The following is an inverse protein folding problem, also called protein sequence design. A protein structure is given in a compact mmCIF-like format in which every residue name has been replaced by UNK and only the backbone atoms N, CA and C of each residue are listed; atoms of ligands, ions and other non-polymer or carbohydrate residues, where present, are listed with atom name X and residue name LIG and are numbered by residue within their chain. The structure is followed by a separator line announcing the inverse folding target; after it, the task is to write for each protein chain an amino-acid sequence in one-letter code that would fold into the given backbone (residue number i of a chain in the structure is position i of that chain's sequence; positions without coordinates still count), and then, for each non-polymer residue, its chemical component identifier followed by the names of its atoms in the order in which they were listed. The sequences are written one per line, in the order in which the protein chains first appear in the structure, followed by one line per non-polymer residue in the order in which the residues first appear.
data_IF_295687988865
#
_entry.id   IF_295687988865
#
_cell.length_a   1.000
_cell.length_b   1.000
_cell.length_c   1.000
_cell.angle_alpha   90.00
_cell.angle_beta   90.00
_cell.angle_gamma   90.00
#
_symmetry.space_group_name_H-M   'P 1'
#
loop_
_entity.id
_entity.type
_entity.pdbx_description
1 polymer ?
#
# COMPACT_ATOMS: atom_id res chain seq x y z
N UNK A 1 -6.68 -51.45 13.63
CA UNK A 1 -5.96 -51.32 11.82
C UNK A 1 -7.16 -50.50 11.37
N UNK A 2 -6.78 -49.37 10.32
CA UNK A 2 -7.45 -48.69 9.09
C UNK A 2 -8.56 -48.18 8.82
N UNK A 3 -9.13 -47.66 9.91
CA UNK A 3 -10.30 -46.51 9.63
C UNK A 3 -9.39 -45.10 8.42
N UNK A 4 -8.93 -45.39 7.65
CA UNK A 4 -8.50 -44.34 6.51
C UNK A 4 -9.60 -43.56 6.40
N UNK A 5 -10.15 -42.20 7.14
CA UNK A 5 -11.13 -41.86 6.71
C UNK A 5 -10.38 -41.33 5.14
N UNK A 6 -11.33 -41.72 4.30
CA UNK A 6 -11.08 -41.18 2.64
C UNK A 6 -11.51 -39.61 2.72
N UNK A 7 -10.29 -38.75 2.70
CA UNK A 7 -10.56 -37.44 2.56
C UNK A 7 -10.29 -37.40 1.40
N UNK A 8 -12.26 -37.45 0.48
CA UNK A 8 -12.16 -37.57 -0.43
C UNK A 8 -11.76 -35.95 -1.35
N UNK A 9 -12.02 -35.76 -2.55
CA UNK A 9 -11.46 -35.06 -3.92
C UNK A 9 -11.88 -33.92 -3.45
N UNK A 10 -12.86 -33.32 -2.38
CA UNK A 10 -13.68 -32.27 -2.01
C UNK A 10 -12.75 -30.62 -1.45
N UNK A 11 -11.83 -31.41 -0.49
CA UNK A 11 -11.00 -30.51 0.22
C UNK A 11 -9.89 -29.63 -0.78
N UNK A 12 -9.51 -30.54 -1.51
CA UNK A 12 -8.38 -29.97 -3.05
C UNK A 12 -9.35 -29.16 -3.74
N UNK A 13 -10.38 -28.83 -3.96
CA UNK A 13 -10.93 -27.60 -4.81
C UNK A 13 -11.02 -26.44 -4.17
N UNK A 14 -11.52 -26.71 -2.52
CA UNK A 14 -11.59 -25.80 -1.70
C UNK A 14 -10.01 -24.88 -1.62
N UNK A 15 -9.72 -25.43 -1.49
CA UNK A 15 -7.60 -24.83 -0.74
C UNK A 15 -7.35 -24.27 -2.28
N UNK A 16 -7.83 -24.32 -3.83
CA UNK A 16 -7.13 -23.68 -4.94
C UNK A 16 -7.96 -22.27 -5.23
N UNK A 17 -8.65 -21.83 -4.25
CA UNK A 17 -9.47 -20.88 -4.33
C UNK A 17 -8.61 -20.07 -3.83
N UNK A 18 -8.01 -20.03 -2.85
CA UNK A 18 -7.17 -18.94 -2.31
C UNK A 18 -5.65 -18.97 -3.50
N UNK A 19 -5.28 -19.71 -3.81
CA UNK A 19 -4.31 -19.61 -4.89
C UNK A 19 -4.87 -18.96 -6.76
N UNK A 20 -6.20 -19.12 -7.08
CA UNK A 20 -6.44 -18.13 -7.18
C UNK A 20 -7.12 -16.79 -7.59
N UNK A 21 -7.56 -16.56 -6.05
CA UNK A 21 -7.39 -15.24 -5.58
C UNK A 21 -6.24 -14.23 -5.56
N UNK A 22 -5.12 -15.14 -5.36
CA UNK A 22 -4.00 -14.27 -5.47
C UNK A 22 -3.41 -14.36 -6.72
N UNK A 23 -3.03 -15.32 -7.80
CA UNK A 23 -3.24 -15.14 -9.35
C UNK A 23 -4.34 -13.67 -9.66
N UNK A 24 -5.58 -13.86 -9.29
CA UNK A 24 -6.27 -12.68 -9.77
C UNK A 24 -5.57 -11.39 -9.44
N UNK A 25 -5.06 -11.29 -7.72
CA UNK A 25 -5.23 -10.07 -7.46
C UNK A 25 -3.66 -9.47 -7.93
N UNK A 26 -2.70 -10.40 -8.44
CA UNK A 26 -1.18 -10.44 -9.19
C UNK A 26 -1.94 -9.83 -10.54
N UNK A 27 -2.76 -10.04 -10.86
CA UNK A 27 -3.62 -9.96 -12.50
C UNK A 27 -3.71 -8.55 -12.59
N UNK A 28 -4.16 -7.74 -11.62
CA UNK A 28 -4.67 -6.65 -11.32
C UNK A 28 -3.34 -5.62 -11.33
N UNK A 29 -2.25 -6.27 -10.41
CA UNK A 29 -0.81 -4.98 -10.84
C UNK A 29 0.05 -5.30 -11.65
N UNK A 30 -0.33 -6.15 -13.26
CA UNK A 30 0.25 -6.27 -14.26
C UNK A 30 -0.50 -5.80 -15.35
N UNK A 31 0.26 -5.27 -16.48
CA UNK A 31 -0.43 -5.03 -17.70
C UNK A 31 -0.35 -6.07 -18.49
N UNK A 32 -0.92 -7.18 -18.77
CA UNK A 32 -1.40 -8.50 -19.30
C UNK A 32 -1.96 -7.71 -20.41
N UNK A 33 -1.21 -8.84 -21.09
CA UNK A 33 -1.86 -8.34 -22.72
C UNK A 33 -3.22 -9.17 -23.19
N UNK A 34 -3.76 -9.36 -24.06
CA UNK A 34 -5.35 -9.64 -24.17
C UNK A 34 -5.31 -11.20 -24.26
N UNK A 35 -3.97 -11.74 -24.55
CA UNK A 35 -4.04 -13.37 -24.62
C UNK A 35 -3.66 -13.89 -23.25
N UNK A 36 -3.35 -13.34 -22.19
CA UNK A 36 -3.28 -13.53 -21.08
C UNK A 36 -4.52 -13.13 -20.19
N UNK A 37 -4.78 -12.29 -20.28
CA UNK A 37 -6.29 -11.92 -20.17
C UNK A 37 -7.35 -12.77 -19.98
N UNK A 38 -7.25 -13.16 -21.25
CA UNK A 38 -8.17 -13.87 -21.88
C UNK A 38 -7.70 -15.40 -21.42
N UNK A 39 -7.03 -15.91 -21.44
CA UNK A 39 -6.33 -17.25 -20.33
C UNK A 39 -7.17 -17.08 -19.13
N UNK A 40 -6.57 -15.80 -18.22
CA UNK A 40 -7.45 -16.12 -17.15
C UNK A 40 -8.64 -15.99 -16.64
N UNK A 41 -9.37 -15.34 -17.78
CA UNK A 41 -10.76 -15.75 -17.68
C UNK A 41 -11.66 -16.59 -17.71
N UNK A 42 -11.00 -17.40 -18.54
CA UNK A 42 -11.06 -18.70 -18.99
C UNK A 42 -10.96 -19.76 -17.94
N UNK A 43 -9.86 -19.12 -17.11
CA UNK A 43 -9.50 -20.30 -16.05
C UNK A 43 -10.69 -19.92 -15.02
N UNK A 44 -10.90 -18.75 -14.71
CA UNK A 44 -11.66 -18.18 -13.59
C UNK A 44 -13.13 -19.17 -14.32
N UNK A 45 -13.62 -18.97 -15.14
CA UNK A 45 -14.84 -19.36 -15.73
C UNK A 45 -14.96 -21.20 -15.46
N UNK A 46 -14.09 -21.96 -16.00
CA UNK A 46 -13.68 -23.12 -15.75
C UNK A 46 -14.14 -23.62 -14.32
N UNK A 47 -13.19 -22.50 -13.39
CA UNK A 47 -13.17 -22.53 -11.56
C UNK A 47 -13.94 -22.39 -10.98
N UNK A 48 -14.93 -21.50 -11.62
CA UNK A 48 -16.33 -21.05 -11.33
C UNK A 48 -17.57 -22.35 -11.15
N UNK A 49 -17.50 -22.75 -12.66
CA UNK A 49 -18.61 -23.95 -13.10
C UNK A 49 -18.06 -25.48 -12.16
N UNK A 50 -16.70 -25.28 -11.73
CA UNK A 50 -16.30 -26.73 -11.58
C UNK A 50 -16.97 -26.11 -10.12
N UNK A 51 -16.71 -25.38 -8.86
CA UNK A 51 -17.16 -24.89 -7.81
C UNK A 51 -18.66 -25.15 -7.61
N UNK A 52 -19.43 -24.44 -8.73
CA UNK A 52 -20.99 -24.68 -8.75
C UNK A 52 -21.40 -26.14 -8.65
N UNK A 53 -20.62 -26.70 -9.42
CA UNK A 53 -20.97 -28.59 -9.89
C UNK A 53 -20.77 -29.41 -8.69
N UNK A 54 -19.77 -28.57 -7.70
CA UNK A 54 -18.88 -29.69 -6.76
C UNK A 54 -20.09 -29.40 -5.35
N UNK A 55 -20.73 -28.01 -5.55
CA UNK A 55 -22.08 -27.75 -4.73
C UNK A 55 -22.93 -28.30 -4.45
N UNK A 56 -23.51 -27.78 -5.94
CA UNK A 56 -24.82 -28.78 -6.44
C UNK A 56 -24.94 -30.53 -5.62
N UNK A 57 -23.58 -30.94 -6.22
CA UNK A 57 -23.44 -32.44 -5.62
C UNK A 57 -23.03 -32.57 -4.62
N UNK A 58 -22.59 -31.78 -3.65
CA UNK A 58 -22.71 -32.11 -2.13
C UNK A 58 -23.95 -31.43 -1.52
N UNK A 59 -24.64 -30.64 -1.81
CA UNK A 59 -26.15 -30.01 -1.73
C UNK A 59 -27.34 -31.29 -1.67
N UNK A 60 -26.89 -32.03 -3.21
CA UNK A 60 -27.81 -33.27 -3.33
C UNK A 60 -27.54 -34.13 -2.35
N UNK A 61 -25.97 -34.63 -1.80
CA UNK A 61 -25.88 -35.67 -0.84
C UNK A 61 -26.25 -35.61 0.57
N UNK A 62 -26.06 -33.92 0.44
CA UNK A 62 -26.49 -33.69 2.24
C UNK A 62 -27.66 -33.82 2.68
N UNK A 63 -28.87 -33.56 1.31
CA UNK A 63 -30.20 -33.76 2.07
C UNK A 63 -31.01 -34.73 1.43
N UNK A 64 -30.30 -35.75 0.83
CA UNK A 64 -30.08 -37.43 1.24
C UNK A 64 -29.84 -38.00 2.46
N UNK A 65 -28.62 -37.28 3.03
CA UNK A 65 -28.13 -37.32 4.19
C UNK A 65 -28.92 -37.48 5.27
N UNK A 66 -29.75 -36.02 5.29
CA UNK A 66 -30.45 -36.00 6.06
C UNK A 66 -32.09 -36.44 6.33
N UNK A 67 -32.57 -37.03 5.34
CA UNK A 67 -33.94 -37.49 5.15
C UNK A 67 -33.79 -39.35 5.58
N UNK A 68 -32.20 -39.53 6.30
CA UNK A 68 -32.22 -41.05 6.82
C UNK A 68 -31.97 -40.37 8.09
N UNK A 69 -32.22 -39.59 8.29
CA UNK A 69 -31.41 -38.88 9.83
C UNK A 69 -33.11 -39.25 10.81
N UNK A 70 -33.18 -39.11 11.67
CA UNK A 70 -34.27 -39.21 12.96
C UNK A 70 -34.37 -37.49 13.10
N UNK A 71 -35.39 -36.65 14.23
CA UNK A 71 -35.93 -35.44 13.95
C UNK A 71 -34.36 -35.21 14.97
N UNK A 72 -34.42 -35.87 16.26
CA UNK A 72 -32.96 -35.84 16.83
C UNK A 72 -32.15 -35.58 16.72
N UNK A 73 -31.00 -36.28 15.77
CA UNK A 73 -30.22 -36.54 15.12
C UNK A 73 -30.03 -35.32 14.01
N UNK A 74 -31.17 -34.71 13.31
CA UNK A 74 -31.15 -33.58 13.19
C UNK A 74 -30.57 -32.43 13.80
N UNK A 75 -31.65 -32.14 15.04
CA UNK A 75 -31.45 -31.45 15.98
C UNK A 75 -29.95 -31.34 16.22
N UNK A 76 -29.22 -32.73 16.61
CA UNK A 76 -27.94 -33.25 17.28
C UNK A 76 -26.58 -32.43 16.25
N UNK A 77 -27.17 -32.81 15.10
CA UNK A 77 -26.14 -32.06 14.01
C UNK A 77 -26.38 -30.36 13.97
N UNK A 78 -27.38 -30.08 14.03
CA UNK A 78 -27.49 -28.57 13.97
C UNK A 78 -26.86 -27.69 14.77
N UNK A 79 -26.87 -28.58 15.81
CA UNK A 79 -26.65 -28.00 17.79
C UNK A 79 -24.78 -28.29 17.22
N UNK A 80 -24.03 -29.24 16.65
CA UNK A 80 -22.72 -29.52 16.67
C UNK A 80 -22.27 -28.41 15.75
N UNK A 81 -23.16 -27.69 14.58
CA UNK A 81 -22.86 -26.87 13.14
C UNK A 81 -22.76 -25.68 13.85
N UNK A 82 -23.68 -25.19 14.58
CA UNK A 82 -23.83 -24.02 15.87
C UNK A 82 -22.60 -23.65 16.46
N UNK A 83 -22.45 -24.97 17.16
CA UNK A 83 -21.17 -24.37 17.51
C UNK A 83 -19.91 -24.30 17.32
N UNK A 84 -19.93 -25.06 16.01
CA UNK A 84 -18.36 -25.18 15.44
C UNK A 84 -18.41 -23.87 15.01
N UNK A 85 -19.93 -22.60 14.63
CA UNK A 85 -19.65 -21.24 14.09
C UNK A 85 -19.18 -20.65 15.02
N UNK A 86 -20.02 -21.13 16.60
CA UNK A 86 -19.61 -19.69 17.65
C UNK A 86 -18.42 -20.17 17.98
N UNK A 87 -17.56 -20.99 17.90
CA UNK A 87 -16.25 -21.35 18.30
C UNK A 87 -15.27 -20.56 17.23
N UNK A 88 -15.85 -20.64 15.94
CA UNK A 88 -14.94 -19.73 15.04
C UNK A 88 -15.23 -18.45 15.28
N UNK A 89 -16.19 -18.13 15.64
CA UNK A 89 -16.67 -16.58 15.86
C UNK A 89 -15.67 -16.59 17.70
N UNK A 90 -15.54 -17.28 18.02
CA UNK A 90 -15.08 -16.73 20.61
C UNK A 90 -13.70 -16.86 19.80
N UNK A 91 -13.04 -16.87 18.36
CA UNK A 91 -11.36 -16.25 18.79
C UNK A 91 -11.27 -14.61 18.15
N UNK A 92 -9.92 -13.96 18.92
CA UNK A 92 -9.85 -12.77 18.79
C UNK A 92 -9.24 -12.63 17.36
N UNK A 93 -9.60 -11.60 17.07
CA UNK A 93 -9.17 -10.44 15.92
C UNK A 93 -7.86 -10.51 15.79
N UNK A 94 -7.54 -11.23 15.01
CA UNK A 94 -5.59 -10.80 14.56
C UNK A 94 -5.24 -9.49 14.12
N UNK A 95 -4.33 -9.02 15.46
CA UNK A 95 -3.88 -8.09 14.97
C UNK A 95 -2.60 -7.56 14.02
N UNK A 96 -2.49 -8.51 13.33
CA UNK A 96 -0.77 -8.48 12.16
C UNK A 96 -1.74 -9.31 11.17
N UNK A 97 -1.39 -8.66 9.99
CA UNK A 97 -1.35 -8.58 8.75
C UNK A 97 -1.52 -9.73 8.19
N UNK A 98 -0.88 -11.24 8.50
CA UNK A 98 -0.79 -12.52 8.53
C UNK A 98 -1.48 -13.21 9.14
N UNK A 99 -2.21 -12.66 10.24
CA UNK A 99 -2.96 -13.56 10.67
C UNK A 99 -4.66 -12.85 10.43
N UNK A 100 -4.59 -11.69 10.21
CA UNK A 100 -5.90 -11.09 9.30
C UNK A 100 -6.21 -12.39 8.01
N UNK A 101 -5.03 -12.33 7.09
CA UNK A 101 -5.18 -13.07 6.25
C UNK A 101 -5.57 -14.53 6.73
N UNK A 102 -5.19 -15.02 7.27
CA UNK A 102 -5.68 -16.66 7.68
C UNK A 102 -6.67 -16.77 8.17
N UNK A 103 -7.45 -15.61 8.73
CA UNK A 103 -8.91 -16.04 9.33
C UNK A 103 -9.62 -15.20 8.12
N UNK A 104 -9.82 -14.65 7.41
CA UNK A 104 -10.66 -13.88 6.17
C UNK A 104 -9.92 -15.29 5.19
N UNK A 105 -9.17 -16.63 4.87
CA UNK A 105 -9.03 -17.28 4.62
C UNK A 105 -10.58 -18.58 4.89
N UNK A 106 -9.98 -18.61 6.61
CA UNK A 106 -11.16 -19.50 7.55
C UNK A 106 -12.52 -18.83 7.11
N UNK A 107 -12.86 -18.00 6.81
CA UNK A 107 -14.10 -16.82 6.93
C UNK A 107 -14.71 -17.66 5.35
N UNK A 108 -13.42 -17.33 4.34
CA UNK A 108 -13.98 -18.45 3.24
C UNK A 108 -14.40 -19.41 3.07
N UNK A 109 -13.67 -20.55 3.56
CA UNK A 109 -14.26 -21.90 4.05
C UNK A 109 -15.47 -22.08 4.41
N UNK A 110 -15.49 -21.26 5.83
CA UNK A 110 -17.03 -21.48 6.28
C UNK A 110 -17.86 -20.80 5.98
N UNK A 111 -17.86 -19.44 4.86
CA UNK A 111 -18.89 -19.43 4.05
C UNK A 111 -19.58 -20.40 3.07
N UNK A 112 -18.58 -21.13 2.55
CA UNK A 112 -18.87 -22.52 1.56
C UNK A 112 -19.78 -23.69 2.33
N UNK A 113 -19.68 -23.65 4.02
CA UNK A 113 -19.82 -24.53 4.90
C UNK A 113 -21.62 -24.29 5.43
N UNK A 114 -21.59 -22.59 5.52
CA UNK A 114 -22.89 -22.16 5.22
C UNK A 114 -24.12 -23.06 4.70
N UNK A 115 -23.82 -23.17 3.47
CA UNK A 115 -24.77 -23.94 2.86
C UNK A 115 -25.33 -25.33 3.55
N UNK A 116 -24.64 -25.87 3.64
CA UNK A 116 -24.57 -27.30 4.75
C UNK A 116 -25.62 -26.99 5.98
N UNK A 117 -25.19 -25.44 6.90
CA UNK A 117 -26.16 -25.60 7.99
C UNK A 117 -27.15 -24.92 7.32
N UNK A 118 -27.65 -24.39 6.61
CA UNK A 118 -29.21 -23.70 5.60
C UNK A 118 -30.00 -25.04 5.59
N UNK A 119 -29.19 -26.00 5.01
CA UNK A 119 -29.89 -27.56 4.89
C UNK A 119 -30.33 -28.19 5.96
N UNK A 120 -29.40 -28.02 6.99
CA UNK A 120 -29.78 -28.70 8.24
C UNK A 120 -30.67 -27.97 8.46
N UNK A 121 -31.14 -26.83 9.20
CA UNK A 121 -32.17 -26.24 9.69
C UNK A 121 -33.17 -26.12 9.00
N UNK A 122 -32.93 -25.81 7.32
CA UNK A 122 -34.29 -25.91 6.78
C UNK A 122 -35.37 -27.56 6.99
N UNK A 123 -34.34 -28.67 7.15
CA UNK A 123 -34.70 -30.08 7.33
C UNK A 123 -35.40 -30.24 8.61
N UNK A 124 -34.61 -29.56 9.77
CA UNK A 124 -35.24 -29.40 11.15
C UNK A 124 -36.47 -28.90 11.25
N UNK A 125 -36.60 -27.68 10.40
CA UNK A 125 -37.39 -26.87 10.31
C UNK A 125 -38.85 -27.45 9.68
N UNK A 126 -38.63 -28.50 8.83
CA UNK A 126 -39.91 -28.98 7.90
C UNK A 126 -40.19 -30.50 8.92
N UNK A 127 -39.27 -30.90 8.99
CA UNK A 127 -39.39 -32.08 10.25
C UNK A 127 -40.53 -31.58 11.67
N UNK A 128 -40.01 -30.56 12.04
CA UNK A 128 -40.35 -30.27 13.22
C UNK A 128 -42.65 -29.40 12.73
N UNK A 129 -42.28 -28.75 11.93
CA UNK A 129 -43.65 -28.50 11.31
C UNK A 129 -44.57 -29.65 10.83
N UNK A 130 -43.94 -30.78 10.25
CA UNK A 130 -44.59 -31.99 10.07
C UNK A 130 -45.41 -33.15 11.16
N UNK A 131 -43.91 -33.12 12.37
CA UNK A 131 -44.75 -33.30 13.86
C UNK A 131 -45.81 -32.86 14.63
N UNK A 132 -45.88 -30.91 14.50
CA UNK A 132 -46.98 -30.61 14.98
C UNK A 132 -48.19 -30.81 14.26
N UNK A 133 -48.31 -30.69 13.16
CA UNK A 133 -49.14 -31.33 11.96
C UNK A 133 -49.50 -32.74 12.45
N UNK A 134 -49.26 -33.42 12.69
CA UNK A 134 -49.40 -35.00 13.19
C UNK A 134 -49.88 -35.11 14.52
N UNK A 135 -49.43 -33.87 15.38
CA UNK A 135 -50.16 -34.01 16.83
C UNK A 135 -49.25 -34.96 17.67
N UNK A 136 -48.26 -35.03 17.37
CA UNK A 136 -47.18 -36.06 17.69
C UNK A 136 -46.53 -35.46 18.89
N UNK A 137 -46.60 -33.85 19.05
CA UNK A 137 -45.97 -32.94 20.07
C UNK A 137 -47.08 -33.02 20.95
N UNK A 138 -46.77 -33.62 22.34
CA UNK A 138 -47.83 -33.21 23.59
C UNK A 138 -46.97 -31.55 24.09
N UNK A 139 -46.29 -31.17 24.26
CA UNK A 139 -45.94 -29.34 24.42
C UNK A 139 -45.83 -28.75 23.36
N UNK A 140 -46.90 -28.00 22.44
CA UNK A 140 -46.54 -27.31 21.56
C UNK A 140 -46.41 -25.62 21.63
N UNK A 141 -46.76 -25.87 22.37
CA UNK A 141 -46.09 -23.84 22.85
C UNK A 141 -44.54 -24.15 23.29
N UNK A 142 -43.88 -25.15 24.20
CA UNK A 142 -42.92 -24.72 24.47
C UNK A 142 -41.95 -25.20 23.17
N UNK A 143 -42.23 -26.25 22.74
CA UNK A 143 -41.74 -26.94 21.52
C UNK A 143 -41.56 -25.58 20.32
N UNK A 144 -42.48 -24.88 20.00
CA UNK A 144 -42.20 -23.74 19.02
C UNK A 144 -41.26 -22.66 20.10
N UNK A 145 -41.54 -22.64 21.07
CA UNK A 145 -40.79 -21.53 21.85
C UNK A 145 -38.77 -21.89 21.74
N UNK A 146 -38.79 -23.30 22.05
CA UNK A 146 -37.16 -23.96 21.40
C UNK A 146 -37.23 -23.99 20.08
N UNK A 147 -38.18 -23.69 18.80
CA UNK A 147 -37.74 -24.59 17.75
C UNK A 147 -37.43 -22.88 17.29
N UNK A 148 -38.29 -21.42 17.48
CA UNK A 148 -37.44 -19.97 17.08
C UNK A 148 -36.56 -19.95 17.73
N UNK A 149 -36.31 -19.77 19.49
CA UNK A 149 -35.09 -19.86 20.17
C UNK A 149 -33.90 -20.07 18.99
N UNK A 150 -33.55 -21.14 18.83
CA UNK A 150 -32.71 -22.39 17.58
C UNK A 150 -32.05 -20.78 16.58
N UNK A 151 -34.04 -21.51 15.88
CA UNK A 151 -33.50 -19.94 14.45
C UNK A 151 -32.87 -18.98 14.93
N UNK A 152 -33.23 -18.09 15.80
CA UNK A 152 -33.07 -16.57 16.42
C UNK A 152 -31.13 -16.92 16.60
N UNK A 153 -31.36 -17.93 17.82
CA UNK A 153 -29.57 -18.23 17.64
C UNK A 153 -28.51 -18.44 16.23
N UNK A 154 -29.35 -19.28 15.22
CA UNK A 154 -28.63 -19.20 14.04
C UNK A 154 -28.40 -17.47 13.44
N UNK A 155 -29.40 -16.75 13.16
CA UNK A 155 -29.55 -15.81 12.73
C UNK A 155 -28.36 -14.70 13.14
N UNK A 156 -28.51 -14.65 14.56
CA UNK A 156 -27.67 -14.09 15.46
C UNK A 156 -26.19 -14.38 15.58
N UNK A 157 -25.58 -15.46 14.88
CA UNK A 157 -24.25 -16.01 14.50
C UNK A 157 -24.25 -15.89 12.92
N UNK A 158 -24.87 -15.91 12.20
CA UNK A 158 -24.31 -15.26 10.99
C UNK A 158 -24.36 -14.09 10.53
N UNK A 159 -25.22 -13.13 11.87
CA UNK A 159 -25.05 -11.62 11.64
C UNK A 159 -23.73 -11.11 11.99
N UNK A 160 -23.56 -12.25 13.43
CA UNK A 160 -22.02 -11.65 13.77
C UNK A 160 -20.97 -12.54 13.02
N UNK A 161 -20.48 -13.38 11.96
CA UNK A 161 -19.93 -13.99 11.56
C UNK A 161 -19.57 -12.81 9.73
N UNK A 162 -20.60 -12.43 9.65
CA UNK A 162 -20.82 -11.13 8.61
C UNK A 162 -20.22 -9.82 9.10
N UNK A 163 -20.89 -9.32 10.21
CA UNK A 163 -19.83 -8.13 10.68
C UNK A 163 -18.71 -8.82 11.65
N UNK A 164 -17.95 -9.83 11.63
CA UNK A 164 -16.29 -10.03 11.95
C UNK A 164 -15.77 -9.84 10.49
N UNK A 165 -16.66 -10.65 9.13
CA UNK A 165 -15.74 -10.75 7.76
C UNK A 165 -15.69 -9.49 7.56
N UNK A 166 -16.74 -8.16 7.64
CA UNK A 166 -16.42 -6.48 6.96
C UNK A 166 -15.53 -6.45 8.04
N UNK A 167 -15.09 -6.69 9.23
CA UNK A 167 -13.89 -5.62 9.96
C UNK A 167 -12.71 -6.41 9.75
N UNK A 168 -12.27 -7.86 9.72
CA UNK A 168 -11.27 -8.29 8.74
C UNK A 168 -10.69 -7.45 7.55
N UNK A 169 -11.97 -7.63 6.46
CA UNK A 169 -11.58 -7.06 5.19
C UNK A 169 -11.78 -5.44 5.31
N UNK A 170 -11.87 -4.84 6.39
CA UNK A 170 -11.42 -3.26 6.72
C UNK A 170 -10.02 -3.15 7.08
N UNK A 171 -9.75 -3.85 7.83
CA UNK A 171 -8.58 -3.75 8.84
C UNK A 171 -7.68 -4.19 7.69
N UNK A 172 -7.40 -5.35 6.93
CA UNK A 172 -6.57 -5.41 5.35
C UNK A 172 -6.89 -4.56 4.77
N UNK A 173 -7.67 -3.87 4.12
CA UNK A 173 -7.71 -2.36 3.32
C UNK A 173 -6.57 -1.51 4.07
N UNK A 174 -6.61 -1.49 5.21
CA UNK A 174 -5.72 -0.61 6.15
C UNK A 174 -4.41 -0.86 6.04
N UNK A 175 -4.31 -1.99 6.35
CA UNK A 175 -2.64 -2.89 6.07
C UNK A 175 -1.95 -3.20 4.94
N UNK A 176 -2.79 -2.64 3.96
CA UNK A 176 -2.71 -2.40 2.12
C UNK A 176 -2.21 -1.03 1.73
N UNK A 177 -2.89 0.20 2.15
CA UNK A 177 -2.82 1.18 2.52
C UNK A 177 -1.55 1.53 2.89
N UNK A 178 -1.01 1.15 4.37
CA UNK A 178 -0.37 1.12 5.10
C UNK A 178 1.38 1.09 4.21
N UNK A 179 1.36 -0.51 3.69
CA UNK A 179 2.28 -1.11 3.13
C UNK A 179 2.42 -0.04 1.59
N UNK A 180 1.71 -0.35 0.62
CA UNK A 180 1.80 0.66 -0.27
C UNK A 180 2.19 1.56 0.05
N UNK A 181 2.14 3.05 1.29
CA UNK A 181 2.04 3.84 1.35
C UNK A 181 3.37 4.70 1.81
N UNK A 182 3.72 3.58 2.53
CA UNK A 182 5.36 3.18 3.29
C UNK A 182 6.55 2.76 2.00
N UNK A 183 5.91 1.66 1.14
CA UNK A 183 7.06 1.21 0.34
C UNK A 183 7.56 2.58 -0.86
N UNK A 184 6.19 3.29 -0.93
CA UNK A 184 6.51 4.65 -2.10
C UNK A 184 7.02 5.68 -1.01
N UNK A 185 7.00 5.99 0.02
CA UNK A 185 7.80 6.79 0.79
C UNK A 185 9.34 6.48 0.74
N UNK A 186 9.47 5.03 1.60
CA UNK A 186 11.19 4.98 1.58
C UNK A 186 11.60 4.89 0.02
N UNK A 187 11.09 4.57 -0.96
CA UNK A 187 11.53 4.99 -2.53
C UNK A 187 12.21 6.27 -2.36
N UNK A 188 11.11 6.99 -2.30
CA UNK A 188 11.18 8.54 -2.21
C UNK A 188 11.67 8.91 -1.26
N UNK A 189 12.26 8.68 -0.41
CA UNK A 189 13.26 8.97 1.06
C UNK A 189 14.48 7.90 0.30
N UNK A 190 15.01 7.39 0.16
CA UNK A 190 16.64 6.56 -0.29
C UNK A 190 16.97 7.63 -1.96
N UNK A 191 15.78 7.95 -3.06
CA UNK A 191 16.07 8.47 -4.07
C UNK A 191 16.63 10.53 -3.11
N UNK A 192 15.93 10.31 -2.46
CA UNK A 192 15.89 12.42 -1.89
C UNK A 192 17.45 11.79 -0.99
N UNK A 193 17.97 11.04 -0.72
CA UNK A 193 19.31 11.09 0.20
C UNK A 193 19.87 11.10 -0.83
N UNK A 194 20.30 9.88 -2.06
CA UNK A 194 21.44 10.23 -3.28
C UNK A 194 20.81 11.52 -3.69
N UNK A 195 20.21 12.22 -3.95
CA UNK A 195 20.61 13.72 -4.37
C UNK A 195 20.93 14.73 -3.15
N UNK A 196 20.70 13.99 -2.00
CA UNK A 196 21.09 14.75 -0.50
C UNK A 196 22.68 14.27 0.29
N UNK A 197 23.20 14.06 -0.13
CA UNK A 197 24.99 13.53 0.46
C UNK A 197 25.13 14.42 1.35
N UNK A 198 25.47 13.80 3.15
CA UNK A 198 25.76 14.91 3.86
C UNK A 198 27.01 15.79 4.03
N UNK A 199 27.92 14.91 3.12
CA UNK A 199 29.45 15.65 2.92
C UNK A 199 28.66 16.99 1.85
N UNK A 200 27.52 16.98 1.01
CA UNK A 200 28.01 18.43 0.18
C UNK A 200 28.68 18.27 -0.63
N UNK A 201 28.40 19.27 -1.83
CA UNK A 201 28.89 18.85 -2.81
C UNK A 201 30.65 19.91 -3.08
N UNK A 202 32.01 18.99 -3.32
CA UNK A 202 32.94 19.60 -3.43
C UNK A 202 33.30 20.44 -4.35
N UNK A 203 34.21 21.58 -4.38
CA UNK A 203 34.75 22.93 -5.15
C UNK A 203 33.10 22.71 -6.01
N UNK A 204 32.62 23.74 -6.28
CA UNK A 204 31.48 24.12 -7.53
C UNK A 204 31.70 25.15 -8.21
N UNK A 205 31.54 25.39 -9.33
CA UNK A 205 31.42 26.51 -10.12
C UNK A 205 30.25 26.99 -9.53
N UNK A 206 29.94 28.52 -10.18
CA UNK A 206 28.59 29.54 -9.73
C UNK A 206 27.58 28.63 -10.41
N UNK A 207 28.27 28.17 -12.17
CA UNK A 207 27.37 27.35 -12.53
C UNK A 207 26.21 26.23 -12.39
N UNK A 208 27.09 25.33 -11.77
CA UNK A 208 26.95 24.21 -11.08
C UNK A 208 25.69 24.48 -9.82
N UNK A 209 26.22 25.73 -8.87
CA UNK A 209 25.50 26.02 -7.36
C UNK A 209 24.23 26.57 -8.23
N UNK A 210 23.96 27.06 -9.40
CA UNK A 210 22.71 27.73 -9.78
C UNK A 210 21.94 26.46 -10.01
N UNK A 211 22.76 25.00 -10.71
CA UNK A 211 22.08 24.27 -11.04
C UNK A 211 21.59 23.36 -10.11
N UNK A 212 22.42 22.92 -9.14
CA UNK A 212 22.42 22.33 -7.92
C UNK A 212 21.10 22.91 -6.99
N UNK A 213 20.75 24.36 -7.36
CA UNK A 213 19.75 25.08 -6.53
C UNK A 213 18.30 24.98 -7.35
N UNK A 214 18.34 24.56 -8.28
CA UNK A 214 17.03 24.38 -9.04
C UNK A 214 17.21 22.97 -8.68
N UNK A 215 18.20 22.17 -8.58
CA UNK A 215 17.57 20.22 -8.42
C UNK A 215 16.82 20.43 -6.93
N UNK A 216 17.86 21.52 -5.97
CA UNK A 216 16.84 21.45 -4.56
C UNK A 216 15.79 21.79 -4.61
N UNK A 217 14.90 23.03 -5.03
CA UNK A 217 13.75 23.43 -5.21
C UNK A 217 13.09 22.88 -5.46
N UNK A 218 12.99 21.51 -6.69
CA UNK A 218 12.66 20.81 -7.13
C UNK A 218 12.39 19.53 -6.43
N UNK A 219 13.28 19.00 -5.55
CA UNK A 219 12.99 18.08 -4.76
C UNK A 219 12.33 18.51 -3.33
N UNK A 220 12.15 19.86 -2.96
CA UNK A 220 11.72 20.43 -1.72
C UNK A 220 10.34 20.29 -2.46
N UNK A 221 9.71 20.75 -3.69
CA UNK A 221 8.72 20.59 -4.72
C UNK A 221 8.47 19.12 -4.12
N UNK A 222 9.03 18.45 -4.69
CA UNK A 222 8.57 16.84 -4.33
C UNK A 222 8.43 16.54 -2.55
N UNK A 223 8.99 17.16 -1.48
CA UNK A 223 8.49 16.58 -0.28
C UNK A 223 7.57 17.54 -0.05
N UNK A 224 7.16 18.95 -0.24
CA UNK A 224 5.40 19.08 -0.57
C UNK A 224 4.67 18.02 -0.57
N UNK A 225 4.84 18.04 -1.46
CA UNK A 225 3.79 16.90 -2.76
C UNK A 225 3.49 15.15 -2.09
N UNK A 226 4.55 15.10 -1.21
CA UNK A 226 4.60 13.56 -0.41
C UNK A 226 3.85 13.85 0.80
N UNK A 227 4.48 14.97 1.46
CA UNK A 227 3.31 15.28 3.17
C UNK A 227 2.70 14.82 3.37
N UNK A 228 1.68 15.06 2.57
CA UNK A 228 -0.06 14.65 3.01
C UNK A 228 0.05 12.80 2.90
N UNK A 229 0.49 12.15 2.23
CA UNK A 229 1.04 10.77 2.04
C UNK A 229 1.88 10.62 3.25
N UNK A 230 2.99 10.80 3.99
CA UNK A 230 3.53 10.74 4.87
C UNK A 230 2.63 10.58 6.36
N UNK A 231 2.25 12.21 6.70
CA UNK A 231 0.97 12.24 7.63
C UNK A 231 0.03 11.22 7.47
N UNK A 232 -0.54 10.94 6.35
CA UNK A 232 -1.89 9.75 6.06
C UNK A 232 -0.75 8.14 6.52
N UNK A 233 0.46 8.38 6.16
CA UNK A 233 1.30 6.62 6.34
C UNK A 233 1.38 6.21 8.08
N UNK A 234 1.62 7.49 8.63
CA UNK A 234 1.92 7.56 10.39
C UNK A 234 0.19 7.58 10.49
N UNK A 235 -0.93 8.24 10.23
CA UNK A 235 -2.60 8.00 11.13
C UNK A 235 -2.83 6.44 10.61
N UNK A 236 -2.66 5.82 9.48
CA UNK A 236 -2.58 4.92 9.14
C UNK A 236 -2.18 4.03 10.14
N UNK A 237 -0.93 4.05 10.15
CA UNK A 237 0.21 3.53 10.94
C UNK A 237 -0.57 3.43 12.59
N UNK A 238 -0.64 4.34 13.19
CA UNK A 238 -1.63 4.22 14.27
C UNK A 238 -2.63 3.68 14.64
N UNK A 239 -3.42 3.69 13.84
CA UNK A 239 -5.06 3.11 14.46
C UNK A 239 -4.54 1.47 13.89
N UNK A 240 -3.64 0.80 13.19
CA UNK A 240 -2.95 -0.33 12.83
C UNK A 240 -2.33 -0.61 14.28
N UNK A 241 -1.40 0.09 14.90
CA UNK A 241 -1.16 0.16 15.73
C UNK A 241 -1.73 -0.33 17.51
N UNK A 242 -2.63 0.01 17.29
CA UNK A 242 -3.74 0.23 18.29
C UNK A 242 -4.82 -0.81 18.51
N UNK A 243 -4.49 -1.78 16.82
CA UNK A 243 -5.20 -3.01 16.72
C UNK A 243 -4.17 -4.35 16.97
N UNK A 244 -3.19 -4.21 16.58
CA UNK A 244 -2.16 -4.97 16.76
C UNK A 244 -1.47 -5.81 18.40
N UNK A 245 -1.27 -7.03 17.90
CA UNK A 245 -0.69 -7.39 19.16
C UNK A 245 0.67 -6.82 19.54
N UNK A 246 1.69 -7.60 20.30
CA UNK A 246 2.48 -6.63 21.42
C UNK A 246 4.10 -7.10 19.96
N UNK A 247 4.15 -7.92 19.09
CA UNK A 247 4.97 -8.03 18.07
C UNK A 247 4.53 -7.21 16.72
N UNK A 248 3.79 -7.15 16.55
CA UNK A 248 3.12 -6.20 15.31
C UNK A 248 3.54 -4.81 16.12
N UNK A 249 3.02 -4.38 17.13
CA UNK A 249 2.91 -2.99 17.87
C UNK A 249 4.66 -2.19 17.80
N UNK A 250 5.45 -3.51 18.28
CA UNK A 250 7.01 -3.49 17.96
C UNK A 250 7.10 -2.90 16.82
N UNK A 251 6.55 -4.03 15.73
CA UNK A 251 7.42 -3.62 14.64
C UNK A 251 6.76 -2.34 13.58
N UNK A 252 5.58 -2.08 13.85
CA UNK A 252 4.96 -0.70 13.34
C UNK A 252 6.14 0.58 14.37
N UNK A 253 6.04 0.16 15.19
CA UNK A 253 6.90 1.48 16.21
C UNK A 253 8.22 1.76 15.46
N UNK A 254 8.92 0.27 15.60
CA UNK A 254 9.98 0.64 14.66
C UNK A 254 9.94 1.40 13.43
N UNK A 255 9.65 0.41 12.45
CA UNK A 255 9.21 1.76 10.87
C UNK A 255 8.65 2.67 10.83
N UNK A 256 7.58 3.14 11.79
CA UNK A 256 6.97 4.70 11.81
C UNK A 256 8.21 5.05 12.02
N UNK A 257 8.88 5.06 13.48
CA UNK A 257 10.09 5.55 14.23
C UNK A 257 11.03 5.86 13.08
N UNK A 258 11.81 4.65 12.23
CA UNK A 258 12.32 4.90 11.91
C UNK A 258 12.20 5.78 10.33
N UNK A 259 10.81 5.47 10.06
CA UNK A 259 10.27 6.84 8.76
C UNK A 259 10.65 8.07 8.84
N UNK A 260 10.04 8.57 10.38
CA UNK A 260 10.09 9.85 10.81
C UNK A 260 11.03 10.54 10.92
N UNK A 261 11.89 9.71 11.55
CA UNK A 261 13.47 10.05 11.85
C UNK A 261 14.47 10.73 10.58
N UNK A 262 13.91 9.45 9.22
CA UNK A 262 14.97 9.62 7.84
C UNK A 262 14.04 11.04 7.46
N UNK A 263 12.73 11.33 7.21
CA UNK A 263 11.67 12.58 6.48
C UNK A 263 12.04 13.74 7.36
N UNK A 264 12.41 13.59 8.43
CA UNK A 264 12.87 14.87 9.31
C UNK A 264 14.02 15.64 9.28
N UNK A 265 15.00 14.70 8.94
CA UNK A 265 16.48 14.09 9.05
C UNK A 265 16.41 15.21 7.54
N UNK A 266 16.16 14.58 6.27
CA UNK A 266 16.14 14.74 5.23
C UNK A 266 15.43 16.28 4.82
N UNK A 267 14.66 16.24 4.94
CA UNK A 267 13.63 17.78 4.97
C UNK A 267 14.74 18.69 5.59
N UNK A 268 15.02 18.49 6.87
CA UNK A 268 15.80 19.38 7.23
C UNK A 268 17.37 19.90 6.58
N UNK A 269 18.04 18.89 6.37
CA UNK A 269 18.98 19.02 5.62
C UNK A 269 18.75 19.64 4.18
N UNK A 270 17.45 19.82 3.76
CA UNK A 270 17.23 20.32 2.48
C UNK A 270 17.19 21.32 2.85
N UNK A 271 16.32 21.80 3.71
CA UNK A 271 15.91 23.48 3.52
C UNK A 271 17.89 24.02 4.35
N UNK A 272 18.64 23.56 4.90
CA UNK A 272 19.72 24.17 4.90
C UNK A 272 20.42 24.14 3.81
N UNK A 273 20.55 23.24 2.48
CA UNK A 273 21.65 23.33 1.81
C UNK A 273 20.25 24.88 0.82
N UNK A 274 19.37 24.66 0.29
CA UNK A 274 18.39 25.64 0.22
C UNK A 274 19.09 27.08 0.51
N UNK A 275 18.76 27.00 1.90
CA UNK A 275 19.44 28.34 2.11
C UNK A 275 20.75 28.79 1.76
N UNK A 276 21.99 28.01 2.56
CA UNK A 276 23.35 28.17 1.70
C UNK A 276 23.64 28.32 0.97
N UNK A 277 23.00 27.62 -0.77
CA UNK A 277 23.23 27.78 -1.72
C UNK A 277 22.55 28.94 -2.21
N UNK A 278 21.66 28.98 -2.29
CA UNK A 278 20.88 30.75 -1.89
C UNK A 278 21.70 31.43 -1.81
N UNK A 279 22.17 31.57 -0.44
CA UNK A 279 22.98 33.11 0.19
C UNK A 279 24.36 32.92 -0.64
N UNK A 280 25.04 32.21 -1.02
CA UNK A 280 26.42 31.77 -1.82
C UNK A 280 25.90 32.46 -3.41
N UNK A 281 25.13 32.31 -3.96
CA UNK A 281 24.49 32.59 -4.82
C UNK A 281 24.46 34.22 -5.09
N UNK A 282 23.58 34.90 -4.15
CA UNK A 282 23.37 36.21 -3.86
C UNK A 282 24.65 37.11 -3.16
N UNK A 283 25.57 36.32 -2.57
CA UNK A 283 26.76 37.15 -1.83
C UNK A 283 27.56 37.40 -3.31
N UNK A 284 27.58 36.41 -4.16
CA UNK A 284 28.92 36.05 -5.31
C UNK A 284 28.10 37.66 -6.37
N UNK A 285 26.65 37.54 -6.60
CA UNK A 285 26.34 38.94 -7.13
C UNK A 285 26.53 39.89 -7.23
N UNK A 286 26.48 40.29 -5.72
CA UNK A 286 26.45 41.41 -5.25
C UNK A 286 27.95 41.64 -4.71
N UNK A 287 29.17 40.68 -4.99
CA UNK A 287 30.48 40.87 -4.64
C UNK A 287 31.04 41.32 -6.47
N UNK A 288 30.04 40.69 -7.08
CA UNK A 288 30.23 40.55 -9.02
C UNK A 288 29.64 42.44 -9.04
N UNK A 289 29.09 42.68 -8.45
CA UNK A 289 27.91 44.24 -8.78
C UNK A 289 29.08 45.01 -8.00
N UNK A 290 29.43 45.29 -7.20
CA UNK A 290 30.85 45.63 -6.15
C UNK A 290 31.88 45.40 -6.84
N UNK A 291 32.39 44.93 -7.71
CA UNK A 291 34.04 44.65 -8.21
C UNK A 291 33.79 45.55 -9.98
N UNK A 292 32.75 45.38 -10.55
CA UNK A 292 32.44 45.90 -11.64
C UNK A 292 32.29 47.50 -11.53
N UNK A 293 31.31 48.06 -10.72
CA UNK A 293 30.88 49.59 -10.19
C UNK A 293 32.01 50.31 -9.58
N UNK A 294 33.17 49.87 -9.26
CA UNK A 294 34.49 51.07 -9.32
C UNK A 294 35.86 50.73 -10.47
N UNK A 295 35.40 49.86 -11.47
CA UNK A 295 35.81 49.81 -12.39
C UNK A 295 35.51 50.43 -13.74
N UNK A 296 34.33 50.89 -13.45
CA UNK A 296 33.45 52.03 -14.69
C UNK A 296 33.64 53.66 -14.26
N UNK A 297 34.75 53.59 -13.43
CA UNK A 297 34.79 55.42 -12.43
C UNK A 297 36.49 55.39 -12.14
N UNK A 298 37.35 54.70 -13.16
CA UNK A 298 38.70 55.70 -13.77
C UNK A 298 38.64 55.46 -15.18
N UNK A 299 38.07 54.75 -15.90
CA UNK A 299 38.22 55.31 -17.64
C UNK A 299 37.32 56.57 -18.14
N UNK A 300 36.68 56.81 -17.76
CA UNK A 300 36.25 58.25 -18.02
C UNK A 300 37.18 59.30 -17.53
N UNK A 301 37.69 59.18 -16.86
CA UNK A 301 38.89 60.47 -16.01
C UNK A 301 40.00 60.40 -16.58
N UNK A 302 40.85 58.98 -17.13
CA UNK A 302 41.82 59.08 -17.92
C UNK A 302 41.51 59.22 -19.19
N UNK A 303 40.47 59.12 -19.68
CA UNK A 303 39.50 59.83 -21.46
C UNK A 303 39.61 61.45 -21.28
N UNK A 304 39.29 61.67 -20.25
CA UNK A 304 39.55 63.71 -20.25
C UNK A 304 40.65 63.97 -20.02
N UNK A 305 41.97 63.28 -19.75
CA UNK A 305 43.45 63.78 -19.52
C UNK A 305 44.01 64.46 -20.46
N UNK A 306 43.88 63.70 -21.91
CA UNK A 306 44.53 63.71 -22.67
C UNK A 306 44.43 64.61 -24.12
N UNK A 307 42.98 65.47 -23.64
CA UNK A 307 43.30 66.42 -24.52
C UNK A 307 42.93 67.44 -24.08
N UNK A 308 44.53 68.29 -24.66
CA UNK A 308 44.83 69.67 -25.25
C UNK A 308 46.16 69.62 -25.86
N UNK A 309 46.18 69.53 -27.40
CA UNK A 309 46.61 70.54 -27.84
C UNK A 309 47.83 71.45 -27.96
N UNK A 310 48.65 71.26 -29.28
CA UNK A 310 48.64 71.72 -30.69
C UNK A 310 49.65 71.58 -31.08
N UNK A 311 49.87 72.27 -32.58
CA UNK A 311 49.20 72.21 -33.99
C UNK A 311 50.38 71.47 -34.99
N UNK A 312 49.76 70.89 -36.10
CA UNK A 312 50.79 71.11 -37.33
C UNK A 312 51.61 71.84 -38.15
N UNK A 313 52.64 71.78 -38.82
CA UNK A 313 52.19 71.70 -40.49
C UNK A 313 52.98 71.32 -41.67
N UNK A 314 52.48 70.23 -42.71
CA UNK A 314 52.86 70.40 -43.01
C UNK A 314 53.99 69.66 -43.87
N UNK A 315 54.03 68.18 -44.74
CA UNK A 315 54.27 67.84 -46.22
C UNK A 315 54.21 66.24 -46.39
N UNK A 316 53.55 66.40 -47.27
CA UNK A 316 53.89 64.72 -48.26
C UNK A 316 54.21 63.43 -48.09
N UNK A 317 53.52 61.89 -48.80
CA UNK A 317 53.69 61.12 -48.42
C UNK A 317 54.82 60.24 -49.39
N UNK A 318 55.06 58.96 -49.37
CA UNK A 318 54.56 57.82 -49.14
C UNK A 318 55.57 56.47 -48.87
N UNK A 319 54.99 54.93 -48.23
CA UNK A 319 55.34 53.93 -48.30
C UNK A 319 56.51 53.36 -47.13
N UNK A 320 56.79 52.41 -47.37
CA UNK A 320 57.82 51.70 -46.91
C UNK A 320 58.12 50.88 -45.48
N UNK A 321 57.88 49.57 -45.52
CA UNK A 321 58.82 48.25 -44.55
C UNK A 321 59.10 48.67 -43.35
N UNK A 322 58.67 47.23 -42.48
CA UNK A 322 59.26 45.99 -42.50
C UNK A 322 59.73 46.04 -40.73
N UNK A 323 59.79 44.67 -40.28
CA UNK A 323 60.12 44.26 -39.11
C UNK A 323 60.63 45.13 -37.83
N UNK A 324 59.48 44.72 -36.68
CA UNK A 324 60.54 43.50 -35.67
C UNK A 324 59.32 42.16 -35.42
N UNK A 325 60.09 41.35 -35.72
CA UNK A 325 59.11 40.24 -35.02
C UNK A 325 60.73 39.58 -34.51
N UNK A 326 60.56 39.44 -32.87
CA UNK A 326 60.98 38.31 -32.11
C UNK A 326 62.76 38.96 -32.01
N UNK A 327 62.80 39.31 -30.89
CA UNK A 327 63.64 38.38 -29.61
C UNK A 327 63.22 39.06 -28.24
N UNK A 328 63.43 38.26 -27.12
CA UNK A 328 64.00 36.50 -27.19
C UNK A 328 63.34 37.01 -25.29
N UNK A 329 62.74 35.79 -24.88
CA UNK A 329 62.81 35.14 -23.59
C UNK A 329 63.61 35.64 -22.75
N UNK A 330 63.20 35.07 -21.13
CA UNK A 330 64.17 35.30 -19.98
C UNK A 330 63.90 36.21 -19.13
N UNK A 331 63.28 36.55 -18.53
CA UNK A 331 63.38 36.17 -16.56
C UNK A 331 61.99 36.07 -16.01
#
# INVERSE_FOLDING_TARGET
SGDQEAVGPSSDIRGRSADLDLLNELSLGLALGDAEANRLLRLNQSWSRACSRQQENHSAMQTEALRRQSFEQRCESWMCFLQKMEDSLAVDVAGSYQGLRQQLCTHKRFQAELSVGHQILHSVISEALHLLQRGEVHHRDDFLLKLAALRQHWQGALERAEQRRALIEGLLRHWHLYHRTIRKLKHFLSQSRALLPPAGPSHCSLHELRRSLLLLQHTEVKFQQYQSSFVHALEVGRQLFSMGDQDTQAQLQTELGTLQCEWDSLSALLGKRLDLTGDIIKTNSSCGERLISPLDCPLTTLRSSCHLSYPWPVTHPPSVFISFLLSLSVH
#
